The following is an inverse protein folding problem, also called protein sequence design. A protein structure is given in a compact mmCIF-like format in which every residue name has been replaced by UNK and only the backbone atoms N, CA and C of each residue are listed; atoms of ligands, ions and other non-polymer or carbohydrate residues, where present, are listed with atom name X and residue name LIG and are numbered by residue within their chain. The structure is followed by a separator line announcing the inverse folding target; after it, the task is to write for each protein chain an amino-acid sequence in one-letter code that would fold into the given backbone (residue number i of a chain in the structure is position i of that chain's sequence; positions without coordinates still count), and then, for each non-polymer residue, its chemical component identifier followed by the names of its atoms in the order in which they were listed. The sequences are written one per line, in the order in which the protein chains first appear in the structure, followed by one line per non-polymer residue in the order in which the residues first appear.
data_IF_880203561004
#
_entry.id   IF_880203561004
#
_cell.length_a   1.000
_cell.length_b   1.000
_cell.length_c   1.000
_cell.angle_alpha   90.00
_cell.angle_beta   90.00
_cell.angle_gamma   90.00
#
_symmetry.space_group_name_H-M   'P 1'
#
loop_
_entity.id
_entity.type
_entity.pdbx_description
1 polymer ?
#
# COMPACT_ATOMS: atom_id res chain seq x y z
N UNK A 1 -22.11 -5.29 -33.86
CA UNK A 1 -21.96 -4.27 -32.34
C UNK A 1 -21.44 -5.20 -31.09
N UNK A 2 -20.57 -4.46 -30.46
CA UNK A 2 -20.51 -5.08 -29.28
C UNK A 2 -19.47 -4.40 -28.07
N UNK A 3 -20.53 -2.96 -27.86
CA UNK A 3 -19.92 -1.97 -27.00
C UNK A 3 -20.20 -2.03 -25.99
N UNK A 4 -20.88 -3.67 -25.59
CA UNK A 4 -20.78 -4.24 -24.17
C UNK A 4 -19.93 -4.74 -23.57
N UNK A 5 -18.89 -4.94 -24.48
CA UNK A 5 -17.43 -5.94 -24.23
C UNK A 5 -16.28 -4.85 -23.75
N UNK A 6 -16.26 -4.70 -22.64
CA UNK A 6 -15.32 -4.03 -21.64
C UNK A 6 -13.62 -4.46 -22.32
N UNK A 7 -13.23 -4.12 -22.98
CA UNK A 7 -11.78 -4.91 -22.84
C UNK A 7 -10.65 -4.95 -21.34
N UNK A 8 -9.66 -5.45 -21.48
CA UNK A 8 -9.08 -5.99 -20.06
C UNK A 8 -8.82 -4.82 -19.52
N UNK A 9 -8.26 -3.64 -19.99
CA UNK A 9 -7.46 -2.37 -19.57
C UNK A 9 -8.28 -1.40 -18.78
N UNK A 10 -9.68 -1.77 -19.30
CA UNK A 10 -10.92 -0.44 -18.94
C UNK A 10 -10.84 -1.44 -17.78
N UNK A 11 -11.74 -2.43 -17.95
CA UNK A 11 -11.53 -3.35 -16.18
C UNK A 11 -10.66 -3.03 -15.24
N UNK A 12 -9.69 -3.18 -15.13
CA UNK A 12 -8.74 -3.06 -14.93
C UNK A 12 -8.47 -1.54 -14.02
N UNK A 13 -8.74 -0.62 -14.89
CA UNK A 13 -8.47 0.80 -14.41
C UNK A 13 -9.60 1.20 -13.28
N UNK A 14 -10.70 0.37 -13.60
CA UNK A 14 -11.71 0.78 -13.01
C UNK A 14 -11.58 -0.26 -11.66
N UNK A 15 -11.35 -1.32 -11.67
CA UNK A 15 -11.13 -1.90 -10.70
C UNK A 15 -9.86 -0.95 -9.46
N UNK A 16 -9.03 -1.34 -9.73
CA UNK A 16 -7.76 0.40 -9.42
C UNK A 16 -8.70 1.11 -8.35
N UNK A 17 -9.19 1.91 -9.59
CA UNK A 17 -10.09 3.46 -9.00
C UNK A 17 -11.44 3.01 -7.33
N UNK A 18 -11.56 1.72 -7.65
CA UNK A 18 -12.29 1.50 -6.44
C UNK A 18 -11.21 1.05 -5.59
N UNK A 19 -10.12 0.07 -5.80
CA UNK A 19 -9.55 -0.19 -4.64
C UNK A 19 -8.98 1.19 -3.72
N UNK A 20 -8.48 2.44 -4.96
CA UNK A 20 -7.87 3.75 -4.09
C UNK A 20 -8.90 3.70 -3.08
N UNK A 21 -10.20 4.28 -3.48
CA UNK A 21 -11.02 4.36 -2.50
C UNK A 21 -11.23 3.53 -1.11
N UNK A 22 -11.24 2.58 -1.61
CA UNK A 22 -11.06 1.77 -0.47
C UNK A 22 -9.98 1.86 0.53
N UNK A 23 -8.88 2.31 -0.15
CA UNK A 23 -7.46 2.37 0.90
C UNK A 23 -7.41 3.87 1.22
N UNK A 24 -8.56 4.95 0.88
CA UNK A 24 -8.14 6.05 1.59
C UNK A 24 -8.58 5.96 2.99
N UNK A 25 -7.76 6.96 3.73
CA UNK A 25 -7.86 7.25 4.83
C UNK A 25 -6.19 7.33 5.86
N UNK A 26 -6.51 7.28 7.34
CA UNK A 26 -5.48 6.89 8.02
C UNK A 26 -5.48 5.43 8.37
N UNK A 27 -4.12 5.10 8.99
CA UNK A 27 -3.98 3.79 9.25
C UNK A 27 -2.81 3.29 10.30
N UNK A 28 -3.51 2.94 11.22
CA UNK A 28 -2.53 3.07 12.29
C UNK A 28 -1.82 1.11 12.04
N UNK A 29 -0.65 1.04 13.10
CA UNK A 29 0.35 0.31 13.01
C UNK A 29 0.03 -0.97 14.03
N UNK A 30 -0.47 -2.29 13.74
CA UNK A 30 -0.98 -2.89 14.19
C UNK A 30 0.45 -3.97 14.85
N UNK A 31 1.23 -4.61 13.83
CA UNK A 31 2.21 -5.65 13.83
C UNK A 31 2.87 -5.32 12.59
N UNK A 32 4.34 -6.26 12.40
CA UNK A 32 5.58 -5.96 11.64
C UNK A 32 6.53 -5.10 12.79
N UNK A 33 7.90 -5.72 11.62
CA UNK A 33 9.11 -5.68 12.20
C UNK A 33 9.52 -3.96 11.97
N UNK A 34 8.66 -3.42 11.27
CA UNK A 34 9.23 -1.53 11.75
C UNK A 34 7.74 -0.92 11.58
N UNK A 35 7.62 -0.31 12.70
CA UNK A 35 6.34 0.45 13.10
C UNK A 35 6.06 1.74 12.76
N UNK A 36 5.27 1.66 11.90
CA UNK A 36 4.67 2.99 10.92
C UNK A 36 3.09 2.87 10.69
N UNK A 37 3.19 4.58 10.25
CA UNK A 37 1.60 5.44 10.04
C UNK A 37 1.71 5.21 9.11
N UNK A 38 0.31 5.20 8.20
CA UNK A 38 -0.34 5.17 6.41
C UNK A 38 -1.45 6.07 6.36
N UNK A 39 -1.23 7.30 5.57
CA UNK A 39 -1.77 7.98 5.07
C UNK A 39 -2.08 7.93 3.70
N UNK A 40 -3.78 7.76 2.94
CA UNK A 40 -3.46 7.98 2.02
C UNK A 40 -4.75 8.62 1.36
N UNK A 41 -4.69 9.07 0.34
CA UNK A 41 -5.79 10.34 -0.39
C UNK A 41 -5.44 9.81 -1.37
N UNK A 42 -5.92 9.88 -2.74
CA UNK A 42 -6.68 9.90 -3.45
C UNK A 42 -4.97 8.81 -4.41
N UNK A 43 -4.08 9.10 -4.94
CA UNK A 43 -3.20 8.32 -5.64
C UNK A 43 -2.04 8.36 -4.60
N UNK A 44 -1.60 10.00 -3.61
CA UNK A 44 -0.88 9.46 -2.41
C UNK A 44 -0.72 9.13 -1.68
N UNK A 45 0.34 8.71 -1.01
CA UNK A 45 0.63 8.26 0.47
C UNK A 45 1.96 9.33 1.24
N UNK A 46 1.35 9.46 2.54
CA UNK A 46 2.55 9.26 3.36
C UNK A 46 3.19 8.31 4.25
N UNK A 47 3.94 7.58 4.61
CA UNK A 47 4.69 6.83 5.44
C UNK A 47 5.47 7.21 6.30
N UNK A 48 5.22 7.19 7.89
CA UNK A 48 5.84 7.87 8.53
C UNK A 48 6.04 6.90 9.56
N UNK A 49 7.60 5.72 9.70
CA UNK A 49 8.32 4.97 10.69
C UNK A 49 8.68 5.81 11.66
N UNK A 50 8.33 5.61 12.93
CA UNK A 50 9.00 5.70 14.42
C UNK A 50 10.59 5.70 14.17
N UNK A 51 11.02 5.50 13.62
CA UNK A 51 12.92 5.56 13.33
C UNK A 51 12.93 7.44 12.82
N UNK A 52 11.79 8.16 12.63
CA UNK A 52 12.30 9.15 11.79
C UNK A 52 11.77 9.60 10.45
N UNK A 53 11.87 8.03 9.36
CA UNK A 53 11.91 8.18 8.13
C UNK A 53 10.50 8.47 7.81
N UNK A 54 10.49 9.46 7.22
CA UNK A 54 9.06 9.87 6.31
C UNK A 54 9.15 9.80 4.65
N UNK A 55 8.25 8.76 4.38
CA UNK A 55 7.97 8.80 2.84
C UNK A 55 6.47 9.81 2.36
N UNK A 56 7.38 9.94 1.31
CA UNK A 56 5.82 10.51 0.64
C UNK A 56 6.08 10.61 -0.90
N UNK A 57 4.88 10.05 -1.46
CA UNK A 57 4.66 9.86 -3.01
C UNK A 57 3.50 9.52 -3.48
N UNK A 58 3.50 8.71 -4.40
CA UNK A 58 2.39 8.29 -5.13
C UNK A 58 2.40 6.76 -5.41
N UNK A 59 1.12 6.27 -5.75
CA UNK A 59 0.65 4.54 -5.65
C UNK A 59 -0.01 4.40 -7.00
N UNK A 60 0.38 2.63 -7.44
CA UNK A 60 -0.53 2.22 -8.42
C UNK A 60 -0.96 1.14 -7.75
N UNK A 61 -1.73 0.27 -8.18
CA UNK A 61 -2.45 -1.05 -7.62
C UNK A 61 -2.87 -1.39 -8.73
N UNK A 62 -2.81 -2.81 -8.80
CA UNK A 62 -3.55 -3.88 -9.64
C UNK A 62 -4.02 -4.73 -8.69
N UNK A 63 -5.80 -4.34 -8.56
CA UNK A 63 -6.09 -5.99 -7.91
C UNK A 63 -6.28 -6.99 -8.77
N UNK A 64 -6.51 -6.74 -9.60
CA UNK A 64 -6.34 -8.30 -10.35
C UNK A 64 -5.41 -9.75 -10.29
N UNK A 65 -4.17 -9.10 -9.97
CA UNK A 65 -3.64 -10.09 -9.17
C UNK A 65 -3.76 -10.65 -7.80
N UNK A 66 -3.18 -11.84 -7.80
CA UNK A 66 -2.96 -12.48 -6.25
C UNK A 66 -1.98 -13.38 -6.12
N UNK A 67 -0.90 -12.34 -4.88
CA UNK A 67 -1.60 -11.28 -4.04
C UNK A 67 -1.81 -9.98 -5.28
N UNK A 68 -2.64 -9.34 -4.41
CA UNK A 68 -2.83 -8.01 -5.27
C UNK A 68 -1.56 -7.19 -5.41
N UNK A 69 -1.36 -6.37 -6.28
CA UNK A 69 -0.13 -5.62 -6.67
C UNK A 69 -0.38 -4.01 -6.09
N UNK A 70 0.77 -3.41 -5.28
CA UNK A 70 0.88 -1.92 -5.09
C UNK A 70 2.62 -1.82 -5.18
N UNK A 71 2.47 -0.47 -6.45
CA UNK A 71 3.92 -0.22 -6.61
C UNK A 71 3.99 1.53 -6.15
N UNK A 72 4.78 1.61 -5.17
CA UNK A 72 4.97 2.69 -4.48
C UNK A 72 6.29 3.82 -4.64
N UNK A 73 6.18 5.14 -5.71
CA UNK A 73 6.97 5.60 -5.92
C UNK A 73 7.09 7.02 -5.22
N UNK A 74 8.77 6.62 -4.55
CA UNK A 74 8.74 7.70 -3.35
C UNK A 74 9.62 9.19 -4.36
N UNK A 75 8.67 10.07 -3.79
CA UNK A 75 8.92 11.31 -4.61
C UNK A 75 9.95 12.13 -3.47
N UNK A 76 9.44 12.07 -2.34
CA UNK A 76 10.44 12.53 -1.11
C UNK A 76 10.49 11.21 0.05
N UNK A 77 11.76 11.80 0.38
CA UNK A 77 11.93 10.78 1.57
C UNK A 77 13.56 10.58 1.37
N UNK A 78 13.70 9.26 2.74
CA UNK A 78 15.42 9.19 2.35
C UNK A 78 16.56 8.91 1.09
N UNK A 79 17.66 9.74 1.18
CA UNK A 79 18.16 10.18 0.33
C UNK A 79 18.16 8.55 -1.09
N UNK A 80 18.52 7.39 0.00
CA UNK A 80 19.07 5.90 -0.79
C UNK A 80 17.31 5.61 -1.57
N UNK A 81 16.31 6.39 -0.93
CA UNK A 81 15.50 6.11 -1.80
C UNK A 81 14.66 6.68 -2.30
N UNK A 82 14.71 7.95 -2.15
CA UNK A 82 14.00 9.04 -3.41
C UNK A 82 14.15 8.72 -4.61
N UNK A 83 13.08 9.15 -5.71
CA UNK A 83 12.85 8.71 -7.06
C UNK A 83 12.63 7.39 -7.18
N UNK A 84 12.69 6.87 -5.97
CA UNK A 84 12.40 4.88 -6.29
C UNK A 84 11.54 4.54 -6.32
N UNK A 85 10.89 3.10 -7.12
CA UNK A 85 9.83 3.04 -7.02
C UNK A 85 10.08 1.17 -5.87
N UNK A 86 9.17 1.16 -5.49
CA UNK A 86 9.05 -0.05 -4.16
C UNK A 86 7.80 -0.65 -5.29
N UNK A 87 8.54 -2.28 -5.43
CA UNK A 87 7.30 -3.02 -6.15
C UNK A 87 6.66 -4.07 -4.83
N UNK A 88 5.85 -3.96 -4.33
CA UNK A 88 5.04 -4.47 -3.31
C UNK A 88 3.66 -5.56 -3.41
N UNK A 89 2.91 -6.19 -2.29
CA UNK A 89 2.13 -6.71 -2.72
C UNK A 89 1.07 -6.39 -1.69
N UNK A 90 -0.27 -6.17 -1.16
CA UNK A 90 -1.34 -6.15 -0.54
C UNK A 90 -2.28 -7.15 -0.20
N UNK A 91 -3.03 -7.08 1.46
CA UNK A 91 -4.21 -7.52 0.95
C UNK A 91 -5.12 -6.39 1.52
N UNK A 92 -6.39 -5.81 1.45
CA UNK A 92 -7.08 -4.89 1.80
C UNK A 92 -8.69 -5.86 2.14
N UNK A 93 -8.91 -5.31 3.09
CA UNK A 93 -10.75 -5.52 3.67
C UNK A 93 -11.35 -4.40 4.25
N UNK A 94 -12.31 -4.32 4.81
CA UNK A 94 -12.56 -2.83 5.21
C UNK A 94 -12.04 -2.41 6.86
N UNK A 95 -11.51 -3.39 7.07
CA UNK A 95 -10.94 -3.42 8.21
C UNK A 95 -9.40 -2.96 8.59
N UNK A 96 -9.01 -4.25 8.09
CA UNK A 96 -7.51 -4.07 7.85
C UNK A 96 -6.19 -4.23 6.14
N UNK A 97 -5.31 -3.47 6.60
CA UNK A 97 -4.45 -3.67 5.43
C UNK A 97 -3.22 -4.33 5.34
N UNK A 98 -2.89 -5.35 4.55
CA UNK A 98 -1.58 -5.73 4.93
C UNK A 98 -0.58 -5.54 4.13
N UNK A 99 0.40 -5.15 4.25
CA UNK A 99 1.14 -4.42 2.67
C UNK A 99 2.95 -4.93 3.37
N UNK A 100 3.48 -5.33 2.11
CA UNK A 100 4.49 -6.19 1.89
C UNK A 100 5.35 -5.42 0.38
N UNK A 101 6.11 -4.40 1.20
CA UNK A 101 6.65 -3.55 -0.03
C UNK A 101 8.23 -4.52 -0.15
N UNK A 102 8.46 -4.22 -1.44
CA UNK A 102 9.53 -4.34 -1.77
C UNK A 102 11.15 -3.09 -1.65
N UNK A 103 12.02 -3.54 -1.74
CA UNK A 103 13.15 -2.44 -1.52
C UNK A 103 13.19 -1.69 -2.66
N UNK A 104 12.75 -0.29 -2.56
CA UNK A 104 12.83 0.62 -3.56
C UNK A 104 13.86 1.02 -3.88
N UNK A 105 13.73 0.71 -5.76
CA UNK A 105 14.57 0.41 -6.82
C UNK A 105 14.80 -1.08 -7.26
N UNK A 106 14.74 -2.01 -6.40
CA UNK A 106 14.62 -3.14 -6.90
C UNK A 106 13.58 -3.72 -7.90
N UNK A 107 13.58 -4.47 -8.51
CA UNK A 107 12.83 -5.31 -10.00
C UNK A 107 12.56 -6.06 -9.87
N UNK A 108 12.47 -6.54 -7.98
CA UNK A 108 12.42 -7.81 -7.19
C UNK A 108 10.71 -7.87 -6.48
N UNK A 109 9.55 -8.19 -7.28
CA UNK A 109 8.37 -7.95 -6.04
C UNK A 109 8.37 -9.47 -5.35
N UNK A 110 7.72 -9.14 -4.20
CA UNK A 110 7.68 -10.10 -3.27
C UNK A 110 6.54 -11.19 -3.70
N UNK A 111 6.82 -12.63 -3.78
CA UNK A 111 6.49 -13.51 -4.58
C UNK A 111 4.63 -13.17 -3.34
N UNK A 112 4.44 -13.17 -1.79
CA UNK A 112 3.68 -13.52 -1.25
C UNK A 112 3.99 -12.93 0.04
N UNK A 113 2.91 -13.35 1.12
CA UNK A 113 3.18 -12.95 2.64
C UNK A 113 4.05 -13.42 3.34
N UNK A 114 5.26 -12.80 3.88
CA UNK A 114 6.01 -13.64 4.84
C UNK A 114 5.23 -14.68 5.70
N UNK A 115 5.86 -15.92 5.94
CA UNK A 115 5.21 -16.79 6.92
C UNK A 115 5.57 -16.34 8.37
N UNK A 116 4.65 -16.14 9.32
CA UNK A 116 4.21 -16.20 10.68
C UNK A 116 6.02 -16.12 11.15
N UNK A 117 6.65 -14.72 12.08
CA UNK A 117 8.04 -15.05 12.62
C UNK A 117 9.02 -15.29 11.28
N UNK A 118 8.48 -14.77 9.92
CA UNK A 118 9.75 -14.61 9.14
C UNK A 118 10.33 -13.09 9.34
N UNK A 119 11.42 -12.98 9.53
CA UNK A 119 12.29 -11.09 9.85
C UNK A 119 12.34 -10.50 8.08
N UNK A 120 12.71 -11.88 7.65
CA UNK A 120 13.73 -11.35 6.39
C UNK A 120 12.85 -10.45 5.25
N UNK A 121 11.52 -9.98 5.23
CA UNK A 121 11.02 -9.66 4.46
C UNK A 121 10.25 -8.46 5.26
N UNK A 122 10.43 -7.31 5.03
CA UNK A 122 9.26 -6.15 5.44
C UNK A 122 7.76 -6.47 5.47
N UNK A 123 6.86 -6.87 6.48
CA UNK A 123 5.54 -6.85 6.16
C UNK A 123 4.96 -6.11 7.71
N UNK A 124 3.80 -5.39 7.06
CA UNK A 124 2.86 -4.60 8.16
C UNK A 124 1.46 -5.16 8.23
N UNK A 125 0.59 -4.75 9.04
CA UNK A 125 -0.49 -5.26 9.28
C UNK A 125 -1.06 -3.69 9.91
N UNK A 126 -2.10 -3.20 9.09
CA UNK A 126 -2.87 -1.84 9.66
C UNK A 126 -4.34 -2.14 9.83
N UNK A 127 -4.60 -1.43 10.82
CA UNK A 127 -5.93 -1.33 11.06
C UNK A 127 -6.11 0.31 10.97
N UNK A 128 -7.74 0.07 10.14
CA UNK A 128 -8.03 1.58 9.46
C UNK A 128 -8.33 2.01 11.18
N UNK A 129 -7.67 4.01 11.06
CA UNK A 129 -7.55 4.51 12.36
C UNK A 129 -9.27 5.25 12.00
N UNK A 130 -9.90 5.16 13.39
CA UNK A 130 -11.23 5.60 13.72
C UNK A 130 -11.17 6.90 14.18
N UNK A 131 -12.03 7.56 13.59
CA UNK A 131 -12.58 9.29 14.42
C UNK A 131 -12.87 8.77 15.42
N UNK A 132 -11.83 10.18 16.30
CA UNK A 132 -12.15 9.99 17.43
C UNK A 132 -13.72 10.38 17.83
N UNK A 133 -14.33 9.92 19.23
CA UNK A 133 -15.75 10.47 19.61
C UNK A 133 -15.30 11.24 20.41
N UNK A 134 -15.71 12.63 20.02
CA UNK A 134 -15.60 13.70 20.87
C UNK A 134 -16.67 13.37 22.26
N UNK A 135 -16.12 13.43 23.59
CA UNK A 135 -17.14 13.47 24.51
C UNK A 135 -16.88 14.70 25.38
N UNK A 136 -18.42 15.29 25.67
CA UNK A 136 -18.71 16.01 26.05
C UNK A 136 -18.80 16.07 27.58
#
# INVERSE_FOLDING_TARGET
MNSLLLDADALKETAALKEKESLRGAWEFVSGIREAQLFVAGDHFTMRFTNGDIYVGTFELDPTKEPRWIDMTVHEGPARHKGKTSLGVYELTADYLIWCPGEPGSDVRPHGFPRRGDKSQLCVVFVRERPRRLTL
#
